data_IF_401167740396
#
_entry.id   IF_401167740396
#
_cell.length_a   1.000
_cell.length_b   1.000
_cell.length_c   1.000
_cell.angle_alpha   90.00
_cell.angle_beta   90.00
_cell.angle_gamma   90.00
#
_symmetry.space_group_name_H-M   'P 1'
#
loop_
_entity.id
_entity.type
_entity.pdbx_description
1 polymer ?
#
# COMPACT_ATOMS: atom_id res chain seq x y z
N UNK A 1 -18.76 -31.09 -18.27
CA UNK A 1 -18.27 -29.89 -19.07
C UNK A 1 -17.04 -29.83 -17.56
N UNK A 2 -16.97 -29.69 -16.90
CA UNK A 2 -16.10 -29.92 -15.31
C UNK A 2 -14.94 -30.43 -15.38
N UNK A 3 -14.69 -31.52 -16.12
CA UNK A 3 -13.17 -32.33 -15.73
C UNK A 3 -12.87 -31.81 -16.68
N UNK A 4 -13.03 -31.31 -18.38
CA UNK A 4 -12.53 -31.01 -19.26
C UNK A 4 -11.50 -29.92 -19.37
N UNK A 5 -11.99 -28.93 -18.43
CA UNK A 5 -11.08 -28.11 -18.05
C UNK A 5 -10.04 -27.85 -17.12
N UNK A 6 -10.20 -29.25 -16.15
CA UNK A 6 -9.13 -29.19 -14.73
C UNK A 6 -8.25 -30.26 -16.18
N UNK A 7 -8.12 -30.82 -16.93
CA UNK A 7 -7.54 -31.16 -18.03
C UNK A 7 -6.83 -30.35 -18.98
N UNK A 8 -7.12 -28.94 -19.38
CA UNK A 8 -6.65 -28.41 -19.84
C UNK A 8 -5.85 -27.69 -19.14
N UNK A 9 -6.30 -27.40 -18.01
CA UNK A 9 -5.57 -26.73 -17.16
C UNK A 9 -3.87 -27.00 -16.43
N UNK A 10 -4.37 -28.44 -16.72
CA UNK A 10 -2.81 -29.69 -16.59
C UNK A 10 -2.23 -29.71 -17.16
N UNK A 11 -2.64 -29.85 -18.36
CA UNK A 11 -2.15 -30.10 -19.57
C UNK A 11 -1.00 -28.66 -19.88
N UNK A 12 -1.65 -27.47 -19.60
CA UNK A 12 -0.97 -26.43 -19.63
C UNK A 12 0.36 -25.72 -18.42
N UNK A 13 0.19 -26.49 -17.50
CA UNK A 13 1.51 -26.72 -16.49
C UNK A 13 2.47 -28.23 -16.63
N UNK A 14 1.59 -28.97 -17.68
CA UNK A 14 2.85 -29.84 -17.81
C UNK A 14 3.81 -29.76 -19.11
N UNK A 15 3.17 -28.63 -20.27
CA UNK A 15 3.76 -28.35 -21.58
C UNK A 15 4.46 -27.37 -20.98
N UNK A 16 4.42 -26.61 -20.11
CA UNK A 16 5.51 -25.28 -19.87
C UNK A 16 6.43 -25.55 -19.74
N UNK A 17 7.05 -27.12 -18.75
CA UNK A 17 8.28 -27.71 -18.55
C UNK A 17 9.49 -27.69 -19.09
N UNK A 18 9.05 -27.81 -20.06
CA UNK A 18 10.32 -28.37 -21.11
C UNK A 18 11.00 -27.11 -22.66
N UNK A 19 10.33 -25.68 -22.04
CA UNK A 19 10.24 -24.72 -23.32
C UNK A 19 10.84 -23.40 -22.18
N UNK A 20 11.23 -23.50 -20.73
CA UNK A 20 11.65 -22.89 -19.76
C UNK A 20 12.93 -22.67 -20.25
N UNK A 21 13.89 -23.39 -20.87
CA UNK A 21 15.16 -22.86 -20.87
C UNK A 21 15.96 -21.44 -21.49
N UNK A 22 15.28 -20.57 -21.95
CA UNK A 22 15.37 -19.53 -22.43
C UNK A 22 14.16 -18.24 -21.29
N UNK A 23 14.03 -18.25 -20.24
CA UNK A 23 13.68 -17.29 -19.19
C UNK A 23 15.36 -16.63 -18.91
N UNK A 24 15.85 -15.79 -19.04
CA UNK A 24 17.44 -15.34 -18.47
C UNK A 24 16.43 -13.57 -17.61
N UNK A 25 15.74 -14.40 -16.90
CA UNK A 25 15.57 -13.69 -15.15
C UNK A 25 15.60 -13.96 -14.27
N UNK A 26 16.00 -15.35 -14.07
CA UNK A 26 16.26 -15.65 -12.74
C UNK A 26 17.97 -16.70 -12.50
N UNK A 27 18.92 -16.05 -12.74
CA UNK A 27 20.27 -17.05 -12.59
C UNK A 27 20.11 -17.83 -10.95
N UNK A 28 20.55 -18.29 -10.70
CA UNK A 28 20.21 -19.45 -9.40
C UNK A 28 21.62 -18.88 -8.81
N UNK A 29 22.43 -18.02 -8.89
CA UNK A 29 23.61 -17.66 -8.23
C UNK A 29 23.80 -16.10 -8.22
N UNK A 30 22.69 -15.86 -6.89
CA UNK A 30 23.09 -14.46 -5.95
C UNK A 30 24.19 -15.31 -4.86
N UNK A 31 25.95 -14.66 -5.31
CA UNK A 31 26.72 -15.04 -4.67
C UNK A 31 26.77 -14.07 -3.58
N UNK A 32 27.06 -13.75 -2.15
CA UNK A 32 26.79 -12.60 -1.56
C UNK A 32 28.00 -12.51 -1.27
N UNK A 33 29.06 -13.15 -1.20
CA UNK A 33 30.67 -12.69 -0.97
C UNK A 33 30.90 -11.68 -2.12
N UNK A 34 30.21 -12.24 -3.39
CA UNK A 34 30.52 -11.19 -4.72
C UNK A 34 30.10 -10.06 -4.56
N UNK A 35 29.05 -9.78 -3.97
CA UNK A 35 27.66 -9.05 -3.92
C UNK A 35 28.50 -7.85 -2.60
N UNK A 36 29.46 -8.71 -1.57
CA UNK A 36 29.97 -7.82 -0.62
C UNK A 36 31.58 -6.90 -1.50
N UNK A 37 32.08 -7.97 -2.37
CA UNK A 37 32.94 -7.29 -2.57
C UNK A 37 32.88 -5.93 -3.75
N UNK A 38 31.52 -6.60 -4.58
CA UNK A 38 31.19 -5.47 -5.86
C UNK A 38 31.00 -4.01 -4.66
N UNK A 39 30.21 -3.92 -3.69
CA UNK A 39 29.77 -2.97 -2.77
C UNK A 39 31.25 -2.16 -2.13
N UNK A 40 32.36 -2.96 -1.73
CA UNK A 40 33.58 -2.35 -1.34
C UNK A 40 34.14 -2.05 -2.09
N UNK A 41 34.35 -2.29 -3.62
CA UNK A 41 35.03 -1.73 -4.66
C UNK A 41 34.60 -0.72 -5.01
N UNK A 42 33.09 -0.55 -4.72
CA UNK A 42 32.94 0.47 -5.70
C UNK A 42 32.06 1.33 -4.93
N UNK A 43 32.21 1.78 -3.55
CA UNK A 43 31.88 2.64 -2.33
C UNK A 43 32.05 3.78 -2.39
N UNK A 44 33.18 4.46 -3.29
CA UNK A 44 33.40 5.70 -3.35
C UNK A 44 33.23 5.97 -5.13
N UNK A 45 32.25 6.06 -5.97
CA UNK A 45 32.16 5.71 -7.15
C UNK A 45 31.69 6.91 -7.65
N UNK A 46 31.91 7.75 -8.29
CA UNK A 46 31.50 9.03 -8.81
C UNK A 46 30.51 8.92 -9.90
N UNK A 47 29.27 9.41 -9.98
CA UNK A 47 28.57 10.19 -10.86
C UNK A 47 28.90 9.24 -12.52
N UNK A 48 29.70 10.13 -13.33
CA UNK A 48 30.49 10.05 -14.24
C UNK A 48 31.03 8.64 -13.90
N UNK A 49 31.75 7.86 -13.35
CA UNK A 49 32.83 6.16 -13.61
C UNK A 49 31.65 5.53 -13.49
N UNK A 50 29.71 6.10 -12.79
CA UNK A 50 28.97 5.25 -12.95
C UNK A 50 28.66 5.01 -14.31
N UNK A 51 28.77 6.13 -14.84
CA UNK A 51 27.95 6.25 -16.15
C UNK A 51 28.90 5.30 -17.63
N UNK A 52 30.23 4.86 -16.91
CA UNK A 52 31.13 4.88 -17.81
C UNK A 52 31.00 3.32 -17.60
N UNK A 53 30.66 2.49 -16.23
CA UNK A 53 30.51 1.43 -16.34
C UNK A 53 28.95 0.50 -16.77
N UNK A 54 28.41 1.84 -16.51
CA UNK A 54 26.56 1.46 -17.21
C UNK A 54 26.31 2.54 -18.43
N UNK A 55 26.96 2.11 -19.43
CA UNK A 55 26.77 3.15 -20.71
C UNK A 55 25.10 3.43 -20.71
N UNK A 56 24.53 4.73 -20.22
CA UNK A 56 23.20 4.76 -20.68
C UNK A 56 23.18 5.65 -21.74
N UNK A 57 22.19 4.94 -23.05
CA UNK A 57 22.31 5.87 -24.25
C UNK A 57 21.68 7.13 -23.60
N UNK A 58 21.85 8.48 -25.00
CA UNK A 58 21.63 9.57 -24.78
C UNK A 58 20.33 9.63 -24.83
N UNK A 59 19.77 10.43 -23.91
CA UNK A 59 18.30 10.59 -23.82
C UNK A 59 17.83 11.56 -24.72
N UNK A 60 16.86 10.68 -25.78
CA UNK A 60 16.16 11.03 -26.95
C UNK A 60 15.12 12.06 -26.10
N UNK A 61 14.74 13.05 -26.11
CA UNK A 61 13.68 14.10 -26.18
C UNK A 61 12.51 13.97 -27.47
N UNK A 62 13.22 12.89 -27.97
CA UNK A 62 12.21 12.58 -29.71
C UNK A 62 12.47 11.89 -30.00
N UNK A 63 11.39 10.94 -30.13
CA UNK A 63 11.58 9.50 -30.88
C UNK A 63 11.04 10.25 -32.59
N UNK A 64 11.65 10.71 -33.01
CA UNK A 64 11.48 10.82 -34.67
C UNK A 64 11.54 9.65 -35.50
N UNK A 65 10.86 8.79 -35.88
CA UNK A 65 10.15 7.77 -36.62
C UNK A 65 9.34 8.50 -37.61
N UNK A 66 9.73 8.06 -39.00
CA UNK A 66 9.15 8.56 -39.97
C UNK A 66 7.98 7.48 -40.11
N UNK A 67 6.65 8.33 -40.20
CA UNK A 67 5.47 7.35 -40.45
C UNK A 67 4.98 6.93 -41.10
N UNK A 68 5.73 7.36 -42.36
CA UNK A 68 5.48 6.39 -43.69
C UNK A 68 5.47 5.06 -43.46
N UNK A 69 5.93 4.68 -42.74
CA UNK A 69 6.67 3.24 -42.92
C UNK A 69 6.06 2.50 -41.80
N UNK A 70 5.03 3.00 -40.79
CA UNK A 70 4.15 2.12 -39.76
C UNK A 70 3.31 1.62 -40.59
N UNK A 71 3.22 -0.17 -39.60
CA UNK A 71 2.11 -1.06 -40.43
C UNK A 71 1.27 -0.53 -39.60
N UNK A 72 -0.02 -0.74 -40.22
CA UNK A 72 -1.59 -0.54 -39.56
C UNK A 72 -1.87 1.00 -38.83
N UNK A 73 -0.98 2.07 -39.15
CA UNK A 73 -1.41 3.34 -38.83
C UNK A 73 -2.66 4.12 -39.77
N UNK A 74 -3.15 3.76 -40.79
CA UNK A 74 -3.70 3.92 -41.62
C UNK A 74 -5.23 3.34 -40.69
N UNK A 75 -5.10 2.01 -40.40
CA UNK A 75 -6.26 1.57 -40.05
C UNK A 75 -6.60 1.87 -38.46
N UNK A 76 -5.74 2.28 -37.53
CA UNK A 76 -5.82 2.91 -36.30
C UNK A 76 -6.28 4.26 -36.12
N UNK A 77 -5.74 4.71 -37.48
CA UNK A 77 -6.58 6.81 -37.80
C UNK A 77 -8.34 6.32 -38.44
N UNK A 78 -8.38 5.31 -38.91
CA UNK A 78 -9.61 5.33 -39.51
C UNK A 78 -10.57 4.59 -38.07
N UNK A 79 -9.94 3.31 -37.32
CA UNK A 79 -11.04 2.93 -36.62
C UNK A 79 -11.08 3.33 -35.44
N UNK A 80 -10.05 4.57 -34.51
CA UNK A 80 -10.09 5.40 -33.90
C UNK A 80 -10.55 6.93 -34.26
N UNK A 81 -10.35 6.83 -35.05
CA UNK A 81 -11.10 8.68 -35.43
C UNK A 81 -10.15 9.76 -35.05
N UNK A 82 -8.63 9.44 -35.05
CA UNK A 82 -7.48 10.38 -34.63
C UNK A 82 -7.91 11.54 -35.51
N UNK A 83 -7.82 12.80 -34.59
CA UNK A 83 -7.71 14.09 -34.76
C UNK A 83 -6.75 14.65 -35.44
N UNK A 84 -6.42 15.92 -36.26
CA UNK A 84 -5.30 16.62 -37.09
C UNK A 84 -4.05 17.17 -35.34
N UNK A 85 -5.20 17.21 -34.69
CA UNK A 85 -4.04 17.34 -33.70
C UNK A 85 -3.08 16.52 -33.18
N UNK A 86 -3.89 15.30 -32.59
CA UNK A 86 -3.76 13.76 -31.97
C UNK A 86 -2.21 13.50 -33.23
N UNK A 87 -2.48 13.54 -34.66
CA UNK A 87 -1.56 13.41 -35.69
C UNK A 87 -0.29 14.18 -35.68
N UNK A 88 -0.33 14.96 -35.14
CA UNK A 88 0.42 16.17 -35.35
C UNK A 88 1.75 16.13 -34.57
N UNK A 89 1.06 15.83 -32.74
CA UNK A 89 1.28 15.47 -31.43
C UNK A 89 2.22 14.07 -31.47
N UNK A 90 1.52 13.23 -32.53
CA UNK A 90 2.67 12.04 -32.88
C UNK A 90 3.55 12.13 -33.66
N UNK A 91 3.51 12.84 -34.90
CA UNK A 91 4.31 13.19 -35.37
C UNK A 91 5.56 13.74 -35.10
N UNK A 92 5.38 14.93 -33.98
CA UNK A 92 6.18 15.88 -33.31
C UNK A 92 6.92 14.89 -31.65
N UNK A 93 6.56 13.67 -30.86
CA UNK A 93 6.97 13.11 -30.27
C UNK A 93 6.80 11.83 -30.42
N UNK A 94 6.63 10.92 -31.05
CA UNK A 94 6.75 9.45 -31.88
C UNK A 94 5.34 8.78 -31.02
N UNK A 95 4.53 9.06 -30.10
CA UNK A 95 3.36 8.79 -29.15
C UNK A 95 2.36 9.66 -29.09
N UNK A 96 1.12 9.41 -28.69
CA UNK A 96 0.25 10.20 -28.67
C UNK A 96 -0.41 9.91 -27.44
N UNK A 97 -1.17 10.54 -26.17
CA UNK A 97 -2.02 9.89 -25.06
C UNK A 97 -3.56 10.83 -25.36
N UNK A 98 -4.36 10.16 -25.40
CA UNK A 98 -6.30 10.93 -25.16
C UNK A 98 -6.52 10.02 -24.59
N UNK A 99 -7.20 11.83 -23.80
CA UNK A 99 -8.25 11.12 -22.91
C UNK A 99 -9.90 10.91 -23.80
N UNK A 100 -9.82 10.79 -24.42
CA UNK A 100 -11.54 10.93 -25.33
C UNK A 100 -11.74 9.13 -25.44
N UNK A 101 -10.43 8.40 -25.58
CA UNK A 101 -10.53 6.86 -26.00
C UNK A 101 -10.46 6.38 -24.14
N UNK A 102 -10.38 6.72 -23.11
CA UNK A 102 -10.94 6.57 -22.01
C UNK A 102 -11.01 5.26 -21.30
N UNK A 103 -10.68 3.98 -20.72
CA UNK A 103 -11.47 2.41 -20.43
C UNK A 103 -11.15 2.35 -18.90
N UNK A 104 -12.00 1.85 -18.14
CA UNK A 104 -12.36 1.56 -16.64
C UNK A 104 -11.64 0.78 -16.90
N UNK A 105 -11.06 -0.25 -17.45
CA UNK A 105 -9.93 -1.17 -16.85
C UNK A 105 -8.70 -1.21 -18.41
N UNK A 106 -7.59 -1.89 -17.66
CA UNK A 106 -6.73 -2.19 -18.57
C UNK A 106 -7.25 -3.35 -19.69
N UNK A 107 -7.74 -4.55 -19.17
CA UNK A 107 -8.58 -5.53 -20.01
C UNK A 107 -9.78 -4.70 -20.62
N UNK A 108 -10.40 -3.85 -20.43
CA UNK A 108 -11.70 -3.31 -21.90
C UNK A 108 -10.40 -2.64 -22.68
N UNK A 109 -9.76 -2.16 -22.51
CA UNK A 109 -8.99 -1.28 -23.68
C UNK A 109 -8.05 -2.22 -24.42
N UNK A 110 -7.27 -3.38 -23.92
CA UNK A 110 -6.78 -4.29 -25.29
C UNK A 110 -8.17 -5.21 -25.24
N UNK A 111 -8.80 -5.54 -24.79
CA UNK A 111 -10.21 -6.38 -25.69
C UNK A 111 -10.65 -5.19 -26.97
N UNK A 112 -10.38 -4.06 -26.35
CA UNK A 112 -11.42 -3.11 -27.37
C UNK A 112 -10.03 -3.10 -28.99
N UNK A 113 -8.96 -3.35 -28.88
CA UNK A 113 -8.16 -2.94 -29.88
C UNK A 113 -8.37 -4.28 -30.64
N UNK A 114 -8.09 -5.63 -29.66
CA UNK A 114 -8.58 -6.81 -30.13
C UNK A 114 -9.67 -7.18 -31.07
N UNK A 115 -10.93 -6.44 -30.78
CA UNK A 115 -12.14 -6.34 -31.32
C UNK A 115 -11.95 -5.76 -32.83
N UNK A 116 -11.02 -4.67 -32.79
CA UNK A 116 -11.20 -3.94 -33.88
C UNK A 116 -9.65 -4.51 -35.03
N UNK A 117 -9.25 -5.86 -34.33
CA UNK A 117 -8.06 -6.42 -35.13
C UNK A 117 -7.15 -5.55 -35.57
N UNK A 118 -6.24 -5.00 -34.63
CA UNK A 118 -5.63 -3.39 -34.76
C UNK A 118 -4.16 -4.30 -33.56
N UNK A 119 -3.24 -3.88 -34.56
CA UNK A 119 -1.99 -4.81 -33.28
C UNK A 119 -2.14 -4.26 -31.98
N UNK A 120 -1.85 -5.87 -31.11
CA UNK A 120 -1.69 -5.32 -29.87
C UNK A 120 -0.67 -5.40 -29.01
N UNK A 121 0.03 -4.16 -28.39
CA UNK A 121 1.15 -4.49 -27.30
C UNK A 121 1.01 -4.66 -26.29
N UNK A 122 1.24 -5.65 -25.66
CA UNK A 122 1.01 -6.34 -24.05
C UNK A 122 2.89 -5.76 -23.84
N UNK A 123 2.58 -5.28 -22.46
CA UNK A 123 3.98 -4.91 -21.33
C UNK A 123 3.62 -5.23 -20.70
N UNK A 124 5.05 -5.32 -19.80
CA UNK A 124 4.80 -6.01 -18.33
C UNK A 124 4.19 -5.13 -17.38
N UNK A 125 3.69 -3.92 -17.71
CA UNK A 125 3.13 -3.50 -16.90
C UNK A 125 1.25 -4.02 -16.83
N UNK A 126 0.86 -4.30 -17.46
CA UNK A 126 -0.35 -5.29 -17.87
C UNK A 126 -0.38 -6.24 -17.07
N UNK A 127 0.77 -7.08 -17.08
CA UNK A 127 0.96 -8.18 -16.32
C UNK A 127 0.73 -8.07 -14.62
N UNK A 128 2.06 -7.05 -13.90
CA UNK A 128 2.30 -6.41 -13.14
C UNK A 128 0.98 -6.35 -12.18
N UNK A 129 0.19 -5.19 -13.38
CA UNK A 129 -1.32 -4.26 -12.65
C UNK A 129 -1.76 -5.65 -12.36
N UNK A 130 -1.51 -7.01 -13.14
CA UNK A 130 -3.12 -7.71 -13.07
C UNK A 130 -2.94 -8.94 -11.87
N UNK A 131 -1.46 -8.83 -11.33
CA UNK A 131 -0.67 -9.54 -10.29
C UNK A 131 -0.82 -8.64 -9.22
N UNK A 132 -0.96 -7.02 -8.61
CA UNK A 132 -1.51 -6.09 -8.43
C UNK A 132 -2.65 -6.27 -7.92
N UNK A 133 -3.83 -6.34 -8.96
CA UNK A 133 -5.35 -6.72 -8.53
C UNK A 133 -5.02 -7.86 -7.70
N UNK A 134 -4.70 -9.04 -8.18
CA UNK A 134 -4.94 -10.32 -7.51
C UNK A 134 -4.73 -10.48 -6.15
N UNK A 135 -3.30 -9.27 -5.96
CA UNK A 135 -3.24 -9.20 -4.35
C UNK A 135 -3.85 -8.52 -3.49
N UNK A 136 -4.41 -6.99 -4.06
CA UNK A 136 -5.04 -6.20 -3.38
C UNK A 136 -6.27 -7.38 -2.90
N UNK A 137 -7.14 -8.12 -4.09
CA UNK A 137 -8.35 -9.11 -3.47
C UNK A 137 -8.10 -9.74 -2.67
N UNK A 138 -6.78 -10.49 -2.69
CA UNK A 138 -6.61 -11.06 -1.43
C UNK A 138 -6.48 -10.76 -0.12
N UNK A 139 -6.10 -9.58 -0.35
CA UNK A 139 -5.37 -9.00 0.76
C UNK A 139 -6.64 -8.26 1.51
N UNK A 140 -7.70 -7.71 0.81
CA UNK A 140 -9.14 -7.56 1.19
C UNK A 140 -10.00 -8.54 1.86
N UNK A 141 -10.11 -10.24 1.05
CA UNK A 141 -10.95 -10.74 1.80
C UNK A 141 -9.99 -11.53 2.77
N UNK A 142 -8.42 -11.55 3.05
CA UNK A 142 -8.04 -11.68 3.98
C UNK A 142 -8.61 -11.21 5.24
N UNK A 143 -7.95 -9.85 5.02
CA UNK A 143 -8.84 -8.64 6.07
C UNK A 143 -9.83 -8.92 6.75
N UNK A 144 -10.53 -9.05 5.72
CA UNK A 144 -12.57 -9.21 5.84
C UNK A 144 -13.33 -10.39 6.62
N UNK A 145 -12.34 -11.50 6.38
CA UNK A 145 -12.70 -12.99 6.51
C UNK A 145 -12.15 -12.92 8.15
N UNK A 146 -10.45 -13.03 8.37
CA UNK A 146 -9.70 -13.25 9.17
C UNK A 146 -9.54 -12.17 9.97
N UNK A 147 -8.69 -11.31 10.05
CA UNK A 147 -8.18 -10.41 10.72
C UNK A 147 -9.17 -9.39 11.72
N UNK A 148 -9.42 -9.23 10.76
CA UNK A 148 -10.66 -8.11 11.57
C UNK A 148 -11.56 -9.04 12.76
N UNK A 149 -12.07 -10.32 12.21
CA UNK A 149 -12.63 -11.14 13.95
C UNK A 149 -11.47 -11.61 14.63
N UNK A 150 -10.22 -11.88 14.11
CA UNK A 150 -8.89 -11.91 15.16
C UNK A 150 -8.66 -10.89 16.16
N UNK A 151 -8.88 -9.28 15.22
CA UNK A 151 -8.12 -7.95 16.05
C UNK A 151 -9.49 -8.34 17.04
N UNK A 152 -10.63 -8.54 17.12
CA UNK A 152 -11.44 -8.02 17.72
C UNK A 152 -11.43 -8.60 18.75
N UNK A 153 -11.62 -10.20 18.53
CA UNK A 153 -11.24 -11.42 19.43
C UNK A 153 -10.16 -10.99 20.77
N UNK A 154 -9.27 -10.60 20.10
CA UNK A 154 -7.91 -10.00 20.76
C UNK A 154 -7.83 -9.27 21.74
N UNK A 155 -8.30 -8.16 21.24
CA UNK A 155 -8.60 -6.30 22.41
C UNK A 155 -9.62 -6.93 23.44
N UNK A 156 -10.78 -7.79 22.73
CA UNK A 156 -12.06 -8.07 23.63
C UNK A 156 -11.26 -8.75 24.86
N UNK A 157 -10.36 -9.72 24.44
CA UNK A 157 -9.31 -10.45 25.29
C UNK A 157 -8.53 -9.62 26.20
N UNK A 158 -7.85 -8.87 25.49
CA UNK A 158 -7.47 -7.88 26.23
C UNK A 158 -7.81 -7.30 27.67
N UNK A 159 -8.98 -6.22 26.95
CA UNK A 159 -9.39 -5.82 27.44
C UNK A 159 -10.45 -6.55 29.59
N UNK A 160 -10.67 -7.61 28.75
CA UNK A 160 -11.18 -8.47 29.68
C UNK A 160 -10.70 -8.98 30.94
N UNK A 161 -8.57 -8.59 30.57
CA UNK A 161 -7.75 -9.30 31.50
C UNK A 161 -7.45 -8.05 32.64
N UNK A 162 -7.93 -6.29 32.16
CA UNK A 162 -8.02 -5.33 33.08
C UNK A 162 -8.00 -5.34 34.61
N UNK A 163 -9.15 -5.88 34.54
CA UNK A 163 -9.63 -5.97 35.88
C UNK A 163 -8.33 -7.26 37.09
N UNK A 164 -7.85 -8.07 36.24
CA UNK A 164 -7.21 -9.14 36.94
C UNK A 164 -5.45 -7.69 36.99
N UNK A 165 -5.16 -7.26 36.48
CA UNK A 165 -3.97 -6.80 35.80
C UNK A 165 -4.57 -5.25 37.23
N UNK A 166 -5.30 -4.84 37.29
CA UNK A 166 -5.62 -3.69 38.55
C UNK A 166 -5.34 -4.52 40.06
N UNK A 167 -6.29 -5.77 39.76
CA UNK A 167 -5.91 -6.63 40.99
C UNK A 167 -4.78 -6.90 41.57
N UNK A 168 -3.68 -7.10 40.68
CA UNK A 168 -2.25 -7.33 41.00
C UNK A 168 -1.21 -6.47 41.33
N UNK A 169 -1.71 -5.17 40.37
CA UNK A 169 -0.84 -3.95 40.11
C UNK A 169 -1.10 -2.51 41.12
N UNK A 170 -2.56 -2.45 41.41
CA UNK A 170 -3.27 -1.43 42.25
C UNK A 170 -3.10 -0.95 43.28
N UNK A 171 -2.14 -1.47 44.35
CA UNK A 171 -0.87 -1.58 45.29
C UNK A 171 -0.09 -0.90 44.80
N UNK A 172 0.24 -0.20 43.49
CA UNK A 172 1.74 0.18 43.25
C UNK A 172 1.27 1.55 42.75
N UNK A 173 1.35 2.65 43.52
CA UNK A 173 0.83 3.94 42.84
C UNK A 173 2.01 4.24 41.79
N UNK A 174 2.89 3.68 41.71
CA UNK A 174 3.56 4.16 40.22
C UNK A 174 3.07 3.81 38.85
N UNK A 175 2.47 2.79 39.42
CA UNK A 175 1.47 1.68 37.98
C UNK A 175 0.64 2.02 37.89
N UNK A 176 -0.44 2.60 38.60
CA UNK A 176 -1.91 2.87 38.47
C UNK A 176 -1.99 3.70 37.28
N UNK A 177 -1.14 4.82 36.68
CA UNK A 177 -1.39 5.85 35.68
C UNK A 177 -1.09 4.73 34.23
N UNK A 178 -0.12 3.60 34.52
CA UNK A 178 0.07 2.85 32.92
C UNK A 178 -1.02 2.02 32.75
N UNK A 179 -1.83 1.74 33.93
CA UNK A 179 -3.03 0.85 33.87
C UNK A 179 -3.67 1.77 33.30
N UNK A 180 -4.54 2.67 33.28
CA UNK A 180 -4.89 3.73 32.76
C UNK A 180 -4.64 4.01 31.34
N UNK A 181 -3.66 4.06 31.38
CA UNK A 181 -2.74 4.14 30.01
C UNK A 181 -3.21 3.12 28.91
N UNK A 182 -3.38 1.89 29.41
CA UNK A 182 -3.13 0.54 28.89
C UNK A 182 -4.94 0.70 28.49
N UNK A 183 -6.17 0.88 29.63
CA UNK A 183 -7.15 0.86 29.26
C UNK A 183 -7.61 1.56 28.11
N UNK A 184 -7.03 3.13 28.04
CA UNK A 184 -7.38 3.79 26.85
C UNK A 184 -6.77 3.41 25.60
N UNK A 185 -5.80 2.95 25.53
CA UNK A 185 -5.15 2.28 23.79
C UNK A 185 -5.58 1.39 23.67
N UNK A 186 -6.10 0.27 24.37
CA UNK A 186 -7.44 -1.12 24.25
C UNK A 186 -8.55 -0.54 23.84
N UNK A 187 -9.24 0.43 24.37
CA UNK A 187 -10.56 1.28 24.30
C UNK A 187 -10.62 1.64 23.21
N UNK A 188 -9.87 2.77 22.48
CA UNK A 188 -10.09 3.24 21.58
C UNK A 188 -9.92 2.25 20.24
N UNK A 189 -9.58 1.54 19.73
CA UNK A 189 -9.44 0.23 18.50
C UNK A 189 -10.82 -0.68 18.44
N UNK A 190 -11.37 -0.76 19.92
CA UNK A 190 -12.49 -1.02 20.30
C UNK A 190 -13.48 -0.65 19.69
N UNK A 191 -13.54 1.22 19.95
CA UNK A 191 -14.76 2.08 19.78
C UNK A 191 -14.83 1.84 17.91
N UNK A 192 -13.31 1.97 17.57
CA UNK A 192 -13.47 2.18 15.96
C UNK A 192 -13.84 1.21 15.93
N UNK A 193 -13.56 -0.08 16.01
CA UNK A 193 -14.48 -1.26 15.35
C UNK A 193 -16.18 -1.46 15.75
N UNK A 194 -16.63 -0.23 16.02
CA UNK A 194 -18.35 0.08 16.46
C UNK A 194 -18.70 -1.31 17.09
N UNK A 195 -17.32 -1.23 18.63
CA UNK A 195 -18.42 -1.86 19.59
C UNK A 195 -18.72 -1.47 20.73
N UNK A 196 -20.09 -1.58 21.33
CA UNK A 196 -20.28 -0.81 22.39
C UNK A 196 -19.35 -0.79 23.93
N UNK A 197 -18.33 -0.51 24.20
CA UNK A 197 -17.60 -0.70 24.91
C UNK A 197 -17.09 0.37 25.56
N UNK A 198 -17.51 0.43 27.20
CA UNK A 198 -17.28 1.10 28.39
C UNK A 198 -15.43 1.15 28.77
N UNK A 199 -14.70 1.75 28.79
CA UNK A 199 -13.55 1.87 29.60
C UNK A 199 -13.71 0.86 30.84
N UNK A 200 -12.72 0.38 31.55
CA UNK A 200 -12.35 0.03 32.88
C UNK A 200 -12.30 0.87 33.67
N UNK A 201 -11.90 1.91 33.55
CA UNK A 201 -11.04 3.05 34.19
C UNK A 201 -12.69 4.32 33.82
N UNK A 202 -13.54 4.43 34.53
CA UNK A 202 -14.64 5.47 34.13
C UNK A 202 -14.40 6.86 33.91
N UNK A 203 -12.70 7.07 34.48
CA UNK A 203 -12.41 8.67 34.57
C UNK A 203 -11.83 8.68 33.46
N UNK A 204 -11.51 7.84 32.42
CA UNK A 204 -10.64 8.05 31.12
C UNK A 204 -11.80 8.31 29.67
N UNK A 205 -13.21 8.33 30.52
CA UNK A 205 -14.34 8.22 29.45
C UNK A 205 -14.28 9.89 28.09
N UNK A 206 -13.79 10.91 29.31
CA UNK A 206 -13.31 12.21 28.99
C UNK A 206 -12.21 12.16 27.41
N UNK A 207 -11.42 11.38 28.28
CA UNK A 207 -10.42 11.42 27.07
C UNK A 207 -10.70 10.53 25.87
N UNK A 208 -10.95 9.28 26.09
CA UNK A 208 -11.46 8.37 24.88
C UNK A 208 -12.53 9.24 24.18
N UNK A 209 -13.64 10.01 24.50
CA UNK A 209 -14.12 10.45 23.93
C UNK A 209 -13.40 11.80 22.91
N UNK A 210 -12.57 12.91 23.67
CA UNK A 210 -11.82 13.97 23.07
C UNK A 210 -10.54 12.98 21.73
N UNK A 211 -9.91 12.19 22.10
CA UNK A 211 -9.18 11.43 20.75
C UNK A 211 -9.82 11.12 19.74
N UNK A 212 -11.31 10.29 20.54
CA UNK A 212 -12.59 10.13 19.13
C UNK A 212 -12.41 11.29 18.31
N UNK A 213 -12.76 12.16 18.54
CA UNK A 213 -12.70 13.86 18.15
C UNK A 213 -12.32 14.01 17.65
N UNK A 214 -10.69 14.21 17.69
CA UNK A 214 -9.41 14.31 17.43
C UNK A 214 -9.00 13.24 15.71
N UNK A 215 -9.19 12.35 16.55
CA UNK A 215 -9.37 11.39 15.05
C UNK A 215 -10.43 11.41 13.63
N UNK A 216 -11.52 11.99 13.97
CA UNK A 216 -13.03 12.71 13.39
C UNK A 216 -12.25 13.36 12.79
N UNK A 217 -11.30 14.20 13.48
CA UNK A 217 -10.81 15.69 12.56
C UNK A 217 -9.86 15.49 11.49
N UNK A 218 -9.36 14.53 11.47
CA UNK A 218 -8.28 14.07 10.25
C UNK A 218 -7.06 14.99 10.34
N UNK A 219 -6.73 15.93 11.37
CA UNK A 219 -6.00 17.09 11.59
C UNK A 219 -4.45 16.78 12.32
N UNK A 220 -4.02 17.51 11.90
CA UNK A 220 -2.25 17.67 13.00
C UNK A 220 -3.13 17.85 14.31
N UNK A 221 -2.84 17.80 15.44
CA UNK A 221 -2.87 17.86 16.77
C UNK A 221 -2.40 18.10 18.15
N UNK A 222 -1.97 18.92 19.17
CA UNK A 222 -1.06 18.62 20.07
C UNK A 222 -1.89 18.04 21.23
N UNK A 223 -1.63 17.07 21.56
CA UNK A 223 -2.46 16.17 22.86
C UNK A 223 -1.21 15.55 23.92
N UNK A 224 -1.77 15.04 24.93
CA UNK A 224 -0.79 14.77 26.19
C UNK A 224 -1.21 13.26 25.87
N UNK A 225 -0.46 12.51 24.71
CA UNK A 225 -0.87 10.96 24.95
C UNK A 225 -0.28 10.24 25.49
N UNK A 226 0.04 9.58 26.56
CA UNK A 226 0.43 8.81 27.57
C UNK A 226 1.71 9.43 27.85
N UNK A 227 2.08 10.40 27.97
CA UNK A 227 3.32 11.64 28.36
C UNK A 227 2.51 12.33 29.15
N UNK A 228 3.69 13.43 29.75
CA UNK A 228 3.08 14.41 30.82
C UNK A 228 3.44 15.76 29.63
N UNK A 229 4.11 15.83 28.65
CA UNK A 229 3.79 17.26 27.52
C UNK A 229 2.89 16.57 26.31
N UNK A 230 2.77 17.87 25.99
CA UNK A 230 1.46 17.57 24.99
C UNK A 230 2.77 17.63 23.62
N UNK A 231 2.52 16.36 22.76
CA UNK A 231 3.30 16.61 21.38
C UNK A 231 1.98 16.70 20.44
N UNK A 232 2.65 16.52 19.18
CA UNK A 232 2.15 17.00 17.89
C UNK A 232 1.89 15.73 17.37
N UNK A 233 0.49 15.06 17.46
CA UNK A 233 0.27 13.88 16.61
C UNK A 233 -0.65 14.44 15.14
N UNK A 234 0.22 13.42 14.34
CA UNK A 234 -0.76 13.61 13.09
C UNK A 234 -1.99 12.60 12.97
N UNK A 235 -3.46 13.43 12.88
CA UNK A 235 -4.49 12.55 12.69
C UNK A 235 -5.00 12.65 11.80
N UNK A 236 -4.14 13.00 10.66
CA UNK A 236 -4.44 12.91 9.43
C UNK A 236 -4.50 11.55 8.95
N UNK A 237 -3.32 10.82 9.50
CA UNK A 237 -3.31 9.29 8.94
C UNK A 237 -4.49 8.45 9.25
N UNK A 238 -5.32 8.67 9.89
CA UNK A 238 -6.95 8.18 9.99
C UNK A 238 -7.63 8.58 9.22
N UNK A 239 -7.18 9.49 7.93
CA UNK A 239 -8.05 9.65 6.47
C UNK A 239 -7.61 8.44 6.10
N UNK A 240 -8.95 7.11 5.58
CA UNK A 240 -9.25 6.46 4.90
C UNK A 240 -8.65 6.47 3.86
N UNK A 241 -8.12 5.52 2.95
CA UNK A 241 -7.65 5.59 2.01
C UNK A 241 -7.07 3.96 0.94
N UNK A 242 -6.93 3.91 -0.36
CA UNK A 242 -6.74 2.95 -0.67
C UNK A 242 -8.05 2.10 -1.25
N UNK A 243 -8.01 0.81 -1.08
CA UNK A 243 -8.89 -0.39 -1.17
C UNK A 243 -9.94 -0.39 0.48
N UNK A 244 -9.93 0.47 1.02
CA UNK A 244 -10.63 0.53 2.80
C UNK A 244 -11.35 2.03 2.69
N UNK A 245 -10.92 2.30 1.53
CA UNK A 245 -12.63 3.62 0.84
C UNK A 245 -13.83 2.95 0.22
N UNK A 246 -13.92 1.74 0.17
CA UNK A 246 -14.94 0.88 -0.50
C UNK A 246 -16.23 0.78 0.27
N UNK A 247 -17.26 1.65 -0.42
CA UNK A 247 -18.51 1.57 0.25
C UNK A 247 -19.53 0.12 0.60
N UNK A 248 -19.31 0.04 -0.40
CA UNK A 248 -19.72 -1.74 -0.41
C UNK A 248 -19.00 -2.65 0.76
N UNK A 249 -18.13 -1.80 1.91
CA UNK A 249 -17.16 -3.18 2.59
C UNK A 249 -17.21 -1.90 3.64
N UNK A 250 -17.72 -1.32 4.25
CA UNK A 250 -17.57 -0.42 5.32
C UNK A 250 -17.20 -0.72 6.25
N UNK A 251 -17.01 -1.95 6.87
CA UNK A 251 -15.92 -2.82 7.77
C UNK A 251 -14.11 -2.47 7.76
N UNK A 252 -14.12 -2.23 6.68
CA UNK A 252 -12.46 -2.25 5.93
C UNK A 252 -12.56 -0.59 6.65
N UNK A 253 -12.95 0.27 6.70
CA UNK A 253 -12.57 1.65 6.75
C UNK A 253 -12.65 1.85 8.27
N UNK A 254 -13.37 0.94 9.38
CA UNK A 254 -13.45 0.78 10.74
C UNK A 254 -11.64 -0.21 11.04
N UNK A 255 -11.40 -0.83 10.39
CA UNK A 255 -10.62 -1.55 10.47
C UNK A 255 -9.45 -1.06 10.19
N UNK A 256 -9.20 -0.13 8.87
CA UNK A 256 -8.24 0.52 8.93
C UNK A 256 -7.98 1.39 10.31
N UNK A 257 -8.76 2.71 10.66
CA UNK A 257 -8.81 3.24 11.50
C UNK A 257 -8.09 2.86 12.82
N UNK A 258 -8.97 1.61 13.01
CA UNK A 258 -8.10 0.68 14.56
C UNK A 258 -6.52 0.32 14.25
N UNK A 259 -6.19 0.05 12.95
CA UNK A 259 -5.17 -0.17 12.48
C UNK A 259 -3.90 0.55 12.63
N UNK A 260 -4.21 1.90 12.36
CA UNK A 260 -3.31 3.15 12.45
C UNK A 260 -3.82 3.59 13.95
N UNK A 261 -3.99 3.53 14.69
CA UNK A 261 -4.27 3.38 16.08
C UNK A 261 -3.14 2.59 16.74
N UNK A 262 -3.50 1.44 16.49
CA UNK A 262 -2.39 0.17 17.12
C UNK A 262 -0.94 0.19 16.38
N UNK A 263 -0.79 0.42 15.43
CA UNK A 263 0.43 0.69 14.47
C UNK A 263 1.19 2.30 14.76
N UNK A 264 0.30 3.35 15.20
CA UNK A 264 1.14 4.76 15.12
C UNK A 264 0.97 4.88 16.87
N UNK A 265 0.19 4.86 17.13
CA UNK A 265 0.07 5.13 19.11
C UNK A 265 1.89 4.26 19.78
N UNK A 266 2.48 5.17 20.04
CA UNK A 266 3.88 5.13 20.54
C UNK A 266 3.43 4.93 22.24
N UNK A 267 4.35 3.69 22.76
CA UNK A 267 4.36 3.46 23.91
C UNK A 267 5.90 3.73 24.26
N UNK A 268 6.17 4.66 24.80
CA UNK A 268 7.85 5.14 25.35
C UNK A 268 8.22 4.21 27.05
N UNK A 269 9.17 3.11 26.41
CA UNK A 269 9.86 2.25 27.09
C UNK A 269 11.11 3.12 28.11
N UNK A 270 11.12 4.47 27.68
CA UNK A 270 12.53 4.85 28.28
C UNK A 270 12.02 6.65 28.07
N UNK A 271 12.69 7.40 28.38
CA UNK A 271 12.30 9.00 28.53
C UNK A 271 13.36 8.66 26.93
N UNK A 272 12.47 9.75 26.21
CA UNK A 272 13.21 9.80 24.83
C UNK A 272 14.12 11.37 25.08
N UNK A 273 15.57 10.63 24.38
CA UNK A 273 16.64 11.51 24.37
C UNK A 273 16.47 13.10 23.51
N UNK A 274 15.72 14.25 23.84
CA UNK A 274 15.98 15.32 22.84
C UNK A 274 17.47 15.59 22.52
N UNK A 275 17.41 15.91 21.03
CA UNK A 275 18.61 16.64 20.87
C UNK A 275 18.91 17.67 21.15
N UNK A 276 17.77 18.40 21.53
CA UNK A 276 17.74 20.17 22.02
C UNK A 276 16.82 19.82 23.50
N UNK A 277 17.22 20.69 24.48
CA UNK A 277 16.34 20.96 25.66
C UNK A 277 15.64 21.66 25.72
N UNK A 278 14.13 21.34 26.20
CA UNK A 278 13.30 22.79 25.69
C UNK A 278 13.46 23.70 25.98
N UNK A 279 13.12 24.36 25.63
CA UNK A 279 13.18 26.43 26.29
C UNK A 279 13.04 26.14 27.77
N UNK A 280 13.51 26.87 28.61
CA UNK A 280 13.02 26.82 30.09
C UNK A 280 12.57 28.29 29.93
N UNK A 281 11.39 28.00 31.20
CA UNK A 281 10.44 29.61 31.04
C UNK A 281 11.01 30.49 31.88
#
# INVERSE_FOLDING_TARGET
MRNKIFYLAALFLLYSSDSMNDLLAQSNEFNIDEYKQFVSSHQNLTTAQLYELYPTDSFKVKITAPTSDIVYLDSIYTKYQITDDEKSLLNSHGFVVTERLSFNSFGKALQDIWHKDLPLFISTDVILHALHMSYDKILIEVERRILIERLDSLLTLLHSTLPVLDSIYSSNQSLLQMLKDIDVYITIPRKLLNNAVTPYYSENGTAISELLMLIEAEQPAVYKLFATVGRTIDFSQFKVRGHYTNPDIPELAKYFKAMIWLGRTEIYLIAPQAVEAPPIP
#
